data_IF_218856909687
#
_entry.id   IF_218856909687
#
_cell.length_a   1.000
_cell.length_b   1.000
_cell.length_c   1.000
_cell.angle_alpha   90.00
_cell.angle_beta   90.00
_cell.angle_gamma   90.00
#
_symmetry.space_group_name_H-M   'P 1'
#
loop_
_entity.id
_entity.type
_entity.pdbx_description
1 polymer ?
2 non-polymer ?
3 water ?
#
# COMPACT_ATOMS: atom_id res chain seq x y z
N UNK A 7 -8.21 6.60 23.51
CA UNK A 7 -8.55 6.63 22.05
C UNK A 7 -7.35 6.23 21.19
N UNK A 8 -7.55 5.25 20.32
CA UNK A 8 -6.49 4.77 19.42
C UNK A 8 -6.95 4.86 17.97
N UNK A 9 -6.30 5.73 17.20
CA UNK A 9 -6.63 5.92 15.80
C UNK A 9 -6.06 4.75 15.01
N UNK A 10 -6.94 4.00 14.36
CA UNK A 10 -6.51 2.85 13.55
C UNK A 10 -7.38 2.73 12.31
N UNK A 11 -6.73 2.45 11.19
CA UNK A 11 -7.43 2.36 9.91
C UNK A 11 -6.58 2.72 8.71
N UNK A 12 -7.07 3.64 7.89
CA UNK A 12 -6.49 3.84 6.56
C UNK A 12 -6.24 5.31 6.24
N UNK A 13 -5.10 5.56 5.61
CA UNK A 13 -4.79 6.85 5.00
C UNK A 13 -4.75 6.67 3.49
N UNK A 14 -5.64 7.35 2.79
CA UNK A 14 -5.53 7.46 1.34
C UNK A 14 -4.54 8.59 1.07
N UNK A 15 -3.26 8.24 1.03
CA UNK A 15 -2.20 9.24 0.84
C UNK A 15 -1.09 8.83 -0.11
N UNK A 16 -1.43 8.16 -1.20
CA UNK A 16 -0.46 7.73 -2.19
C UNK A 16 -0.45 8.66 -3.40
N UNK A 17 0.55 8.50 -4.27
CA UNK A 17 0.53 9.16 -5.57
C UNK A 17 -0.24 8.28 -6.54
N UNK A 18 -1.06 8.90 -7.37
CA UNK A 18 -1.85 8.16 -8.35
C UNK A 18 -3.32 8.50 -8.32
N UNK A 19 -4.10 7.73 -9.08
CA UNK A 19 -5.54 7.91 -9.18
C UNK A 19 -6.19 7.84 -7.80
N UNK A 20 -6.85 8.94 -7.36
CA UNK A 20 -7.54 8.87 -6.08
C UNK A 20 -8.77 8.00 -6.20
N UNK A 21 -9.11 7.29 -5.12
CA UNK A 21 -10.31 6.47 -5.09
C UNK A 21 -11.56 7.32 -5.27
N UNK A 22 -12.66 6.68 -5.67
CA UNK A 22 -13.91 7.37 -5.95
C UNK A 22 -14.94 7.12 -4.84
N UNK A 23 -16.13 7.69 -4.98
CA UNK A 23 -17.18 7.59 -3.96
C UNK A 23 -17.49 6.13 -3.61
N UNK A 24 -17.81 5.34 -4.63
CA UNK A 24 -18.17 3.94 -4.50
C UNK A 24 -17.13 3.17 -3.67
N UNK A 25 -15.85 3.41 -3.97
CA UNK A 25 -14.76 2.71 -3.30
C UNK A 25 -14.63 3.15 -1.86
N UNK A 26 -14.68 4.47 -1.62
CA UNK A 26 -14.49 4.99 -0.27
C UNK A 26 -15.60 4.59 0.68
N UNK A 27 -16.85 4.67 0.21
CA UNK A 27 -18.02 4.18 0.95
C UNK A 27 -17.87 2.70 1.31
N UNK A 28 -17.38 1.91 0.37
CA UNK A 28 -17.13 0.50 0.61
C UNK A 28 -16.03 0.31 1.67
N UNK A 29 -14.99 1.14 1.60
CA UNK A 29 -13.94 1.12 2.61
C UNK A 29 -14.50 1.39 4.00
N UNK A 30 -15.35 2.41 4.13
CA UNK A 30 -15.93 2.76 5.43
C UNK A 30 -16.72 1.59 5.99
N UNK A 31 -17.47 0.92 5.12
CA UNK A 31 -18.29 -0.22 5.51
C UNK A 31 -17.38 -1.31 6.11
N UNK A 32 -16.37 -1.71 5.34
CA UNK A 32 -15.44 -2.74 5.78
C UNK A 32 -14.68 -2.35 7.06
N UNK A 33 -14.27 -1.09 7.15
CA UNK A 33 -13.58 -0.60 8.35
C UNK A 33 -14.47 -0.74 9.57
N UNK A 34 -15.73 -0.34 9.43
CA UNK A 34 -16.67 -0.42 10.53
C UNK A 34 -16.81 -1.86 11.02
N UNK A 35 -17.02 -2.78 10.08
CA UNK A 35 -17.30 -4.17 10.42
C UNK A 35 -16.08 -4.94 10.94
N UNK A 36 -14.88 -4.41 10.68
CA UNK A 36 -13.67 -4.98 11.26
C UNK A 36 -13.22 -4.24 12.52
N UNK A 37 -14.09 -3.38 13.02
CA UNK A 37 -13.88 -2.59 14.25
C UNK A 37 -12.73 -1.56 14.20
N UNK A 38 -12.37 -1.13 13.00
CA UNK A 38 -11.43 -0.01 12.82
C UNK A 38 -12.18 1.32 12.92
N UNK A 39 -11.47 2.44 12.98
CA UNK A 39 -12.13 3.72 13.30
C UNK A 39 -11.75 4.97 12.50
N UNK A 40 -10.69 4.92 11.71
CA UNK A 40 -10.15 6.15 11.12
C UNK A 40 -9.91 6.08 9.62
N UNK A 41 -10.24 7.19 8.96
CA UNK A 41 -9.86 7.42 7.56
C UNK A 41 -9.23 8.82 7.40
N UNK A 42 -7.98 8.83 6.97
CA UNK A 42 -7.26 10.05 6.70
C UNK A 42 -7.26 10.32 5.20
N UNK A 43 -7.88 11.44 4.82
CA UNK A 43 -8.01 11.87 3.44
C UNK A 43 -6.77 12.67 3.02
N UNK A 44 -5.92 12.06 2.20
CA UNK A 44 -4.65 12.68 1.80
C UNK A 44 -4.19 12.38 0.36
N UNK A 45 -5.12 12.38 -0.63
CA UNK A 45 -4.64 11.97 -1.94
C UNK A 45 -3.67 12.99 -2.57
N UNK A 46 -2.41 12.57 -2.76
CA UNK A 46 -1.37 13.46 -3.27
C UNK A 46 -1.81 14.11 -4.57
N UNK A 47 -2.68 13.42 -5.31
CA UNK A 47 -3.15 13.87 -6.61
C UNK A 47 -4.62 14.32 -6.61
N UNK A 48 -5.19 14.62 -5.43
CA UNK A 48 -6.35 15.50 -5.39
C UNK A 48 -5.77 16.89 -5.51
N UNK A 49 -5.89 17.47 -6.70
CA UNK A 49 -5.15 18.71 -7.01
C UNK A 49 -5.28 19.81 -5.95
N UNK A 50 -6.47 19.95 -5.38
CA UNK A 50 -6.72 20.94 -4.32
C UNK A 50 -6.31 20.50 -2.91
N UNK A 51 -5.66 19.35 -2.78
CA UNK A 51 -5.18 18.89 -1.47
C UNK A 51 -3.73 19.30 -1.25
N UNK A 52 -2.94 19.22 -2.32
CA UNK A 52 -1.52 19.55 -2.28
C UNK A 52 -1.21 20.64 -3.31
N UNK A 53 -0.98 20.24 -4.56
CA UNK A 53 -0.64 21.15 -5.67
C UNK A 53 -1.23 22.55 -5.56
N UNK A 54 -2.56 22.64 -5.58
CA UNK A 54 -3.29 23.90 -5.50
C UNK A 54 -4.10 23.99 -4.20
N UNK A 55 -3.42 23.85 -3.07
CA UNK A 55 -4.06 23.87 -1.75
C UNK A 55 -4.84 25.15 -1.45
N UNK A 56 -4.51 26.25 -2.13
CA UNK A 56 -5.17 27.54 -1.89
C UNK A 56 -6.60 27.59 -2.38
N UNK A 57 -6.86 26.94 -3.51
CA UNK A 57 -8.17 26.95 -4.14
C UNK A 57 -9.28 26.32 -3.30
N UNK A 58 -10.44 26.96 -3.29
CA UNK A 58 -11.65 26.40 -2.70
C UNK A 58 -12.15 25.26 -3.59
N UNK A 59 -12.82 24.29 -2.97
CA UNK A 59 -13.49 23.24 -3.74
C UNK A 59 -14.72 23.85 -4.39
N UNK A 60 -15.00 23.44 -5.63
CA UNK A 60 -16.18 23.91 -6.36
C UNK A 60 -17.48 23.37 -5.76
N UNK A 61 -18.63 23.83 -6.28
CA UNK A 61 -19.93 23.37 -5.75
C UNK A 61 -20.08 21.86 -5.92
N UNK A 62 -19.82 21.36 -7.13
CA UNK A 62 -19.84 19.92 -7.41
C UNK A 62 -18.87 19.18 -6.49
N UNK A 63 -17.64 19.68 -6.41
CA UNK A 63 -16.61 19.09 -5.54
C UNK A 63 -17.00 19.11 -4.05
N UNK A 64 -17.85 20.07 -3.68
CA UNK A 64 -18.26 20.27 -2.30
C UNK A 64 -19.34 19.28 -1.89
N UNK A 65 -20.31 19.08 -2.78
CA UNK A 65 -21.40 18.14 -2.56
C UNK A 65 -20.82 16.73 -2.36
N UNK A 66 -19.75 16.46 -3.09
CA UNK A 66 -19.10 15.16 -3.03
C UNK A 66 -18.42 14.91 -1.70
N UNK A 67 -17.66 15.90 -1.23
CA UNK A 67 -16.99 15.79 0.06
C UNK A 67 -17.97 15.73 1.21
N UNK A 68 -19.09 16.43 1.09
CA UNK A 68 -20.15 16.41 2.10
C UNK A 68 -20.75 15.01 2.24
N UNK A 69 -21.09 14.41 1.10
CA UNK A 69 -21.55 13.02 1.00
C UNK A 69 -20.52 12.09 1.63
N UNK A 70 -19.28 12.20 1.17
CA UNK A 70 -18.18 11.43 1.71
C UNK A 70 -18.09 11.55 3.23
N UNK A 71 -18.17 12.77 3.75
CA UNK A 71 -18.06 13.01 5.20
C UNK A 71 -19.29 12.43 5.93
N UNK A 72 -20.44 12.52 5.28
CA UNK A 72 -21.69 12.03 5.83
C UNK A 72 -21.65 10.51 5.99
N UNK A 73 -21.18 9.82 4.95
CA UNK A 73 -21.05 8.37 4.94
C UNK A 73 -20.14 7.90 6.05
N UNK A 74 -19.04 8.63 6.27
CA UNK A 74 -18.12 8.29 7.35
C UNK A 74 -18.83 8.36 8.69
N UNK A 75 -19.65 9.40 8.86
CA UNK A 75 -20.45 9.53 10.07
C UNK A 75 -21.42 8.34 10.21
N UNK A 76 -22.07 8.00 9.09
CA UNK A 76 -23.05 6.91 9.05
C UNK A 76 -22.46 5.55 9.48
N UNK A 77 -21.20 5.29 9.10
CA UNK A 77 -20.52 4.04 9.43
C UNK A 77 -19.58 4.20 10.62
N UNK A 78 -19.78 5.26 11.40
CA UNK A 78 -19.00 5.52 12.62
C UNK A 78 -17.49 5.52 12.39
N UNK A 79 -17.06 6.10 11.27
CA UNK A 79 -15.63 6.26 10.96
C UNK A 79 -15.25 7.73 11.08
N UNK A 80 -14.17 8.04 11.79
CA UNK A 80 -13.73 9.42 11.87
C UNK A 80 -12.95 9.85 10.62
N UNK A 81 -13.52 10.85 9.95
CA UNK A 81 -12.95 11.41 8.74
C UNK A 81 -12.00 12.52 9.13
N UNK A 82 -10.71 12.34 8.83
CA UNK A 82 -9.72 13.39 9.00
C UNK A 82 -9.33 13.94 7.63
N UNK A 83 -9.59 15.23 7.43
CA UNK A 83 -9.16 15.92 6.22
C UNK A 83 -7.75 16.46 6.38
N UNK A 84 -6.84 16.05 5.50
CA UNK A 84 -5.48 16.59 5.49
C UNK A 84 -5.29 17.64 4.38
N UNK A 85 -4.38 18.59 4.63
CA UNK A 85 -3.93 19.57 3.63
C UNK A 85 -2.41 19.59 3.60
N UNK A 86 -1.83 19.79 2.41
CA UNK A 86 -0.37 19.84 2.26
C UNK A 86 0.05 21.12 1.54
N UNK A 87 0.40 22.17 2.30
CA UNK A 87 0.72 23.46 1.69
C UNK A 87 2.22 23.68 1.46
N UNK A 88 3.05 22.74 1.95
CA UNK A 88 4.49 22.94 2.03
C UNK A 88 5.28 23.02 0.73
N UNK A 89 4.60 22.90 -0.40
CA UNK A 89 5.28 22.96 -1.70
C UNK A 89 5.61 24.40 -2.11
N UNK A 90 4.69 25.32 -1.85
CA UNK A 90 4.87 26.73 -2.23
C UNK A 90 4.29 27.77 -1.24
N UNK A 91 4.19 27.41 0.04
CA UNK A 91 3.68 28.35 1.05
C UNK A 91 4.76 29.31 1.55
N UNK A 92 4.42 30.60 1.61
CA UNK A 92 5.25 31.58 2.32
C UNK A 92 4.70 31.67 3.74
N UNK A 93 5.37 30.99 4.68
CA UNK A 93 4.91 30.90 6.06
C UNK A 93 4.70 32.28 6.69
N UNK A 94 5.67 33.17 6.49
CA UNK A 94 5.67 34.51 7.07
C UNK A 94 4.58 35.43 6.51
N UNK A 95 4.06 35.11 5.34
CA UNK A 95 3.01 35.95 4.75
C UNK A 95 1.64 35.70 5.41
N UNK A 96 1.06 36.75 6.03
CA UNK A 96 -0.20 36.57 6.76
C UNK A 96 -1.38 36.25 5.83
N UNK A 97 -1.29 36.64 4.57
CA UNK A 97 -2.35 36.33 3.58
C UNK A 97 -2.40 34.83 3.31
N UNK A 98 -1.23 34.18 3.32
CA UNK A 98 -1.12 32.73 3.17
C UNK A 98 -1.83 31.99 4.31
N UNK A 99 -1.46 32.31 5.55
CA UNK A 99 -2.03 31.70 6.76
C UNK A 99 -3.55 31.85 6.77
N UNK A 100 -4.01 33.00 6.33
CA UNK A 100 -5.42 33.31 6.21
C UNK A 100 -6.12 32.38 5.21
N UNK A 101 -5.47 32.12 4.08
CA UNK A 101 -6.01 31.21 3.06
C UNK A 101 -6.06 29.76 3.56
N UNK A 102 -5.04 29.35 4.30
CA UNK A 102 -5.01 28.03 4.91
C UNK A 102 -6.19 27.86 5.85
N UNK A 103 -6.46 28.90 6.64
CA UNK A 103 -7.63 28.95 7.52
C UNK A 103 -8.92 28.87 6.71
N UNK A 104 -8.99 29.64 5.64
CA UNK A 104 -10.17 29.71 4.78
C UNK A 104 -10.50 28.34 4.18
N UNK A 105 -9.46 27.63 3.74
CA UNK A 105 -9.61 26.30 3.15
C UNK A 105 -10.18 25.33 4.18
N UNK A 106 -9.54 25.25 5.33
CA UNK A 106 -9.99 24.37 6.39
C UNK A 106 -11.35 24.76 6.95
N UNK A 107 -11.74 26.02 6.78
CA UNK A 107 -13.09 26.44 7.15
C UNK A 107 -14.15 25.88 6.22
N UNK A 108 -13.84 25.82 4.92
CA UNK A 108 -14.77 25.23 3.94
C UNK A 108 -15.07 23.78 4.32
N UNK A 109 -14.01 23.04 4.66
CA UNK A 109 -14.12 21.63 4.96
C UNK A 109 -14.85 21.39 6.29
N UNK A 110 -14.60 22.26 7.27
CA UNK A 110 -15.33 22.21 8.56
C UNK A 110 -16.83 22.33 8.30
N UNK A 111 -17.17 23.26 7.42
CA UNK A 111 -18.55 23.51 7.04
C UNK A 111 -19.18 22.33 6.31
N UNK A 112 -18.34 21.54 5.63
CA UNK A 112 -18.80 20.31 4.97
C UNK A 112 -19.17 19.24 6.01
N UNK A 113 -18.78 19.46 7.26
CA UNK A 113 -19.11 18.56 8.34
C UNK A 113 -17.91 17.90 8.99
N UNK A 114 -16.71 18.22 8.52
CA UNK A 114 -15.48 17.58 9.04
C UNK A 114 -15.03 18.26 10.33
N UNK A 115 -14.62 17.44 11.30
CA UNK A 115 -14.25 17.95 12.62
C UNK A 115 -12.80 17.60 13.02
N UNK A 116 -12.12 16.86 12.16
CA UNK A 116 -10.74 16.41 12.43
C UNK A 116 -9.86 16.73 11.24
N UNK A 117 -8.66 17.26 11.50
CA UNK A 117 -7.81 17.82 10.44
C UNK A 117 -6.36 17.43 10.57
N UNK A 118 -5.62 17.56 9.47
CA UNK A 118 -4.20 17.28 9.49
C UNK A 118 -3.44 18.25 8.60
N UNK A 119 -2.25 18.63 9.07
CA UNK A 119 -1.32 19.40 8.26
C UNK A 119 -0.13 18.53 7.91
N UNK A 120 0.17 18.48 6.61
CA UNK A 120 1.23 17.61 6.11
C UNK A 120 2.36 18.39 5.43
N UNK A 121 3.58 18.07 5.85
CA UNK A 121 4.77 18.68 5.31
C UNK A 121 5.76 17.63 4.80
N UNK A 122 5.20 16.53 4.31
CA UNK A 122 5.96 15.39 3.81
C UNK A 122 6.30 15.57 2.33
N UNK A 123 7.46 15.04 1.94
CA UNK A 123 7.99 15.08 0.56
C UNK A 123 8.11 16.51 -0.01
N UNK A 124 8.78 17.38 0.76
CA UNK A 124 9.15 18.73 0.32
C UNK A 124 10.62 18.99 0.68
N UNK A 125 11.27 19.96 0.04
CA UNK A 125 12.66 20.27 0.41
C UNK A 125 12.77 21.20 1.62
N UNK A 126 13.93 21.16 2.28
CA UNK A 126 14.17 21.91 3.51
C UNK A 126 14.31 23.42 3.35
N UNK A 127 14.64 23.85 2.14
CA UNK A 127 15.00 25.25 1.87
C UNK A 127 13.82 26.22 1.94
N UNK A 128 13.82 27.11 2.93
CA UNK A 128 12.83 28.18 3.02
C UNK A 128 13.19 29.31 2.05
N UNK A 129 12.23 30.20 1.78
CA UNK A 129 12.50 31.37 0.95
C UNK A 129 13.15 32.46 1.78
N UNK A 130 13.53 33.57 1.14
CA UNK A 130 14.22 34.66 1.82
C UNK A 130 13.39 35.24 2.96
N UNK A 131 12.17 35.69 2.64
CA UNK A 131 11.26 36.28 3.61
C UNK A 131 11.07 35.43 4.87
N UNK A 132 10.79 34.15 4.67
CA UNK A 132 10.58 33.21 5.78
C UNK A 132 11.84 33.07 6.64
N UNK A 133 13.01 33.05 6.00
CA UNK A 133 14.29 32.92 6.69
C UNK A 133 14.60 34.08 7.64
N UNK A 134 14.04 35.26 7.35
CA UNK A 134 14.16 36.40 8.24
C UNK A 134 13.31 36.19 9.49
N UNK A 135 12.03 35.85 9.28
CA UNK A 135 11.02 35.75 10.35
C UNK A 135 11.14 34.47 11.22
N UNK A 136 11.68 33.40 10.66
CA UNK A 136 11.72 32.12 11.37
C UNK A 136 13.12 31.57 11.57
N UNK A 137 13.37 31.08 12.78
CA UNK A 137 14.64 30.49 13.17
C UNK A 137 15.06 29.33 12.26
N UNK A 138 14.16 28.35 12.10
CA UNK A 138 14.41 27.19 11.24
C UNK A 138 13.18 26.80 10.43
N UNK A 139 13.29 25.69 9.72
CA UNK A 139 12.18 25.13 8.95
C UNK A 139 11.09 24.67 9.90
N UNK A 140 11.48 23.90 10.91
CA UNK A 140 10.57 23.42 11.94
C UNK A 140 9.81 24.54 12.65
N UNK A 141 10.50 25.67 12.88
CA UNK A 141 9.90 26.84 13.50
C UNK A 141 8.78 27.43 12.66
N UNK A 142 8.99 27.46 11.33
CA UNK A 142 7.97 27.95 10.41
C UNK A 142 6.74 27.04 10.44
N UNK A 143 7.00 25.74 10.33
CA UNK A 143 5.94 24.73 10.31
C UNK A 143 5.12 24.71 11.60
N UNK A 144 5.81 24.63 12.74
CA UNK A 144 5.13 24.57 14.04
C UNK A 144 4.30 25.82 14.32
N UNK A 145 4.83 26.97 13.94
CA UNK A 145 4.12 28.23 14.08
C UNK A 145 2.78 28.18 13.35
N UNK A 146 2.80 27.75 12.09
CA UNK A 146 1.57 27.75 11.27
C UNK A 146 0.61 26.66 11.72
N UNK A 147 1.16 25.50 12.07
CA UNK A 147 0.36 24.40 12.61
C UNK A 147 -0.36 24.84 13.87
N UNK A 148 0.39 25.30 14.86
CA UNK A 148 -0.19 25.73 16.14
C UNK A 148 -1.30 26.76 15.94
N UNK A 149 -1.02 27.74 15.08
CA UNK A 149 -1.97 28.80 14.80
C UNK A 149 -3.28 28.20 14.30
N UNK A 150 -3.18 27.39 13.24
CA UNK A 150 -4.33 26.69 12.66
C UNK A 150 -5.06 25.85 13.70
N UNK A 151 -4.31 25.06 14.45
CA UNK A 151 -4.87 24.19 15.48
C UNK A 151 -5.76 24.96 16.43
N UNK A 152 -5.26 26.10 16.91
CA UNK A 152 -5.99 26.93 17.87
C UNK A 152 -7.15 27.68 17.24
N UNK A 153 -6.94 28.15 16.01
CA UNK A 153 -7.98 28.85 15.27
C UNK A 153 -9.20 27.98 15.05
N UNK A 154 -8.98 26.68 14.85
CA UNK A 154 -10.07 25.73 14.65
C UNK A 154 -10.70 25.21 15.95
N UNK A 155 -10.35 25.84 17.06
CA UNK A 155 -10.93 25.52 18.36
C UNK A 155 -10.28 24.32 19.02
N UNK A 156 -9.04 24.04 18.65
CA UNK A 156 -8.26 22.93 19.21
C UNK A 156 -9.01 21.58 19.16
N UNK A 157 -9.28 21.07 17.93
CA UNK A 157 -10.05 19.83 17.75
C UNK A 157 -9.44 18.64 18.48
N UNK A 158 -10.28 17.68 18.85
CA UNK A 158 -9.84 16.46 19.53
C UNK A 158 -8.81 15.67 18.70
N UNK A 159 -9.00 15.63 17.39
CA UNK A 159 -8.04 14.98 16.51
C UNK A 159 -7.43 15.97 15.52
N UNK A 160 -6.17 16.30 15.75
CA UNK A 160 -5.41 17.11 14.82
C UNK A 160 -4.07 16.44 14.62
N UNK A 161 -3.68 16.23 13.37
CA UNK A 161 -2.40 15.58 13.06
C UNK A 161 -1.41 16.51 12.38
N UNK A 162 -0.13 16.22 12.59
CA UNK A 162 0.97 16.94 11.98
C UNK A 162 1.88 15.90 11.34
N UNK A 163 2.22 16.12 10.07
CA UNK A 163 3.22 15.28 9.45
C UNK A 163 4.53 16.05 9.17
N UNK A 164 5.62 15.63 9.83
CA UNK A 164 6.96 16.20 9.68
C UNK A 164 7.46 16.19 8.23
N UNK A 165 8.55 16.91 7.98
CA UNK A 165 9.26 16.76 6.72
C UNK A 165 10.23 15.62 6.92
N UNK A 166 10.88 15.62 8.07
CA UNK A 166 11.70 14.49 8.50
C UNK A 166 10.75 13.48 9.14
N UNK A 167 10.03 12.74 8.31
CA UNK A 167 8.94 11.91 8.79
C UNK A 167 9.30 10.45 9.07
N UNK A 168 10.57 10.09 8.93
CA UNK A 168 11.04 8.73 9.16
C UNK A 168 12.54 8.70 9.47
N UNK A 169 12.99 7.60 10.06
CA UNK A 169 14.40 7.42 10.44
C UNK A 169 15.42 7.99 9.46
N UNK A 170 15.43 7.46 8.25
CA UNK A 170 16.41 7.84 7.23
C UNK A 170 16.28 9.29 6.73
N UNK A 171 15.21 9.96 7.14
CA UNK A 171 14.95 11.33 6.68
C UNK A 171 15.46 12.42 7.62
N UNK A 172 15.92 12.01 8.80
CA UNK A 172 16.39 12.96 9.81
C UNK A 172 17.87 13.28 9.64
N UNK A 173 18.18 14.57 9.52
CA UNK A 173 19.56 15.07 9.54
C UNK A 173 19.90 15.57 10.95
N UNK A 174 21.02 15.09 11.53
CA UNK A 174 21.90 14.04 11.02
C UNK A 174 21.41 12.63 11.36
N UNK A 175 20.52 12.54 12.34
CA UNK A 175 19.89 11.28 12.74
C UNK A 175 18.64 11.56 13.57
N UNK A 176 18.02 10.51 14.08
CA UNK A 176 16.74 10.62 14.77
C UNK A 176 16.88 11.33 16.12
N UNK A 177 17.73 10.79 17.00
CA UNK A 177 17.86 11.25 18.38
C UNK A 177 18.53 12.62 18.52
N UNK A 178 19.28 13.04 17.50
CA UNK A 178 19.98 14.32 17.55
C UNK A 178 19.54 15.30 16.46
N UNK A 179 18.25 15.29 16.12
CA UNK A 179 17.73 16.17 15.07
C UNK A 179 17.32 17.55 15.60
N UNK A 180 17.90 18.62 15.03
CA UNK A 180 17.46 20.00 15.30
C UNK A 180 16.01 20.23 14.87
N UNK A 181 15.60 19.59 13.78
CA UNK A 181 14.24 19.70 13.26
C UNK A 181 13.24 19.04 14.22
N UNK A 182 13.52 17.81 14.63
CA UNK A 182 12.62 17.06 15.51
C UNK A 182 12.62 17.62 16.94
N UNK A 183 13.77 18.15 17.37
CA UNK A 183 13.88 18.81 18.67
C UNK A 183 12.85 19.93 18.77
N UNK A 184 12.88 20.84 17.79
CA UNK A 184 11.96 21.96 17.73
C UNK A 184 10.52 21.48 17.77
N UNK A 185 10.20 20.50 16.92
CA UNK A 185 8.83 19.96 16.82
C UNK A 185 8.36 19.42 18.17
N UNK A 186 9.19 18.61 18.81
CA UNK A 186 8.87 18.04 20.12
C UNK A 186 8.75 19.05 21.25
N UNK A 187 9.30 20.24 21.06
CA UNK A 187 9.26 21.28 22.07
C UNK A 187 8.15 22.28 21.80
N UNK A 188 8.17 22.87 20.61
CA UNK A 188 7.29 23.99 20.29
C UNK A 188 5.86 23.59 19.85
N UNK A 189 5.68 22.40 19.29
CA UNK A 189 4.36 21.96 18.82
C UNK A 189 3.41 21.61 19.98
N UNK A 190 2.25 22.26 20.01
CA UNK A 190 1.28 22.10 21.10
C UNK A 190 0.96 20.64 21.43
N UNK A 191 0.69 20.33 22.71
CA UNK A 191 0.60 18.93 23.16
C UNK A 191 -0.64 18.17 22.66
N UNK A 192 -1.68 18.92 22.27
CA UNK A 192 -2.91 18.31 21.76
C UNK A 192 -2.86 17.89 20.30
N UNK A 193 -1.65 17.82 19.73
CA UNK A 193 -1.47 17.55 18.30
C UNK A 193 -0.65 16.28 18.10
N UNK A 194 -1.08 15.44 17.18
CA UNK A 194 -0.41 14.18 16.88
C UNK A 194 0.69 14.35 15.85
N UNK A 195 1.70 13.50 15.95
CA UNK A 195 2.81 13.51 15.02
C UNK A 195 2.81 12.20 14.24
N UNK A 196 2.87 12.30 12.92
CA UNK A 196 2.91 11.12 12.07
C UNK A 196 4.34 10.66 11.83
N UNK A 197 4.53 9.33 11.82
CA UNK A 197 5.84 8.71 11.70
C UNK A 197 5.65 7.42 10.91
N UNK A 198 6.63 7.07 10.06
CA UNK A 198 6.50 5.85 9.24
C UNK A 198 7.47 4.73 9.65
N UNK A 199 8.31 5.00 10.65
CA UNK A 199 9.34 4.05 11.07
C UNK A 199 10.71 4.40 10.52
N UNK A 200 11.69 3.46 10.62
CA UNK A 200 13.08 3.64 10.19
C UNK A 200 13.22 4.17 8.75
N UNK A 201 12.33 3.74 7.86
CA UNK A 201 12.32 4.20 6.47
C UNK A 201 10.90 4.54 6.00
N UNK A 202 10.80 5.11 4.80
CA UNK A 202 9.49 5.39 4.20
C UNK A 202 8.64 4.12 4.19
N UNK A 203 9.18 3.06 3.59
CA UNK A 203 8.57 1.74 3.62
C UNK A 203 9.39 0.87 4.59
N UNK A 204 8.92 0.79 5.84
CA UNK A 204 9.69 0.10 6.87
C UNK A 204 9.46 -1.41 6.86
N UNK A 205 10.55 -2.16 6.67
CA UNK A 205 10.52 -3.63 6.78
C UNK A 205 10.10 -4.03 8.19
N UNK A 206 10.66 -3.33 9.17
CA UNK A 206 10.30 -3.51 10.56
C UNK A 206 10.19 -2.16 11.25
N UNK A 207 9.27 -2.07 12.20
CA UNK A 207 9.20 -0.92 13.09
C UNK A 207 9.57 -1.41 14.49
N UNK A 208 10.89 -1.40 14.80
CA UNK A 208 11.37 -1.94 16.07
C UNK A 208 10.95 -1.06 17.23
N UNK A 209 10.52 -1.70 18.31
CA UNK A 209 10.10 -1.02 19.54
C UNK A 209 11.13 0.01 20.01
N UNK A 210 12.41 -0.29 19.82
CA UNK A 210 13.50 0.61 20.21
C UNK A 210 13.38 1.98 19.54
N UNK A 211 13.20 1.99 18.22
CA UNK A 211 13.14 3.23 17.44
C UNK A 211 11.89 4.04 17.75
N UNK A 212 10.86 3.36 18.24
CA UNK A 212 9.63 4.02 18.66
C UNK A 212 9.83 4.81 19.96
N UNK A 213 10.54 4.19 20.91
CA UNK A 213 10.96 4.87 22.13
C UNK A 213 11.94 5.99 21.81
N UNK A 214 12.86 5.72 20.89
CA UNK A 214 13.84 6.72 20.44
C UNK A 214 13.18 7.99 19.91
N UNK A 215 12.23 7.82 18.99
CA UNK A 215 11.51 8.96 18.40
C UNK A 215 10.50 9.57 19.38
N UNK A 216 9.93 8.73 20.26
CA UNK A 216 9.02 9.20 21.30
C UNK A 216 9.66 10.26 22.18
N UNK A 217 10.93 10.04 22.53
CA UNK A 217 11.69 10.95 23.38
C UNK A 217 11.83 12.35 22.78
N UNK A 218 12.24 12.43 21.52
CA UNK A 218 12.53 13.73 20.89
C UNK A 218 11.28 14.54 20.49
N UNK A 219 10.23 13.85 20.04
CA UNK A 219 8.96 14.50 19.69
C UNK A 219 8.10 14.71 20.94
N UNK A 220 8.53 14.09 22.04
CA UNK A 220 7.92 14.27 23.36
C UNK A 220 6.47 13.81 23.41
N UNK A 221 6.18 12.70 22.72
CA UNK A 221 4.85 12.09 22.66
C UNK A 221 4.87 10.79 21.87
N UNK A 222 3.83 9.98 22.03
CA UNK A 222 3.66 8.79 21.21
C UNK A 222 3.20 9.19 19.79
N UNK A 223 3.88 8.65 18.76
CA UNK A 223 3.50 8.96 17.38
C UNK A 223 2.32 8.12 16.88
N UNK A 224 1.68 8.60 15.82
CA UNK A 224 0.76 7.81 15.03
C UNK A 224 1.51 7.31 13.82
N UNK A 225 1.50 6.01 13.60
CA UNK A 225 2.15 5.42 12.44
C UNK A 225 1.37 5.74 11.17
N UNK A 226 2.08 6.24 10.17
CA UNK A 226 1.58 6.32 8.81
C UNK A 226 2.32 5.16 8.13
N UNK A 227 1.69 3.99 8.09
CA UNK A 227 2.40 2.80 7.66
C UNK A 227 2.34 2.60 6.16
N UNK A 228 3.50 2.44 5.55
CA UNK A 228 3.61 2.27 4.12
C UNK A 228 3.98 0.87 3.71
N UNK A 229 3.71 -0.10 4.59
CA UNK A 229 4.02 -1.50 4.31
C UNK A 229 3.43 -1.98 2.97
N UNK A 230 2.19 -1.60 2.67
CA UNK A 230 1.49 -2.12 1.49
C UNK A 230 1.39 -1.17 0.31
N UNK A 231 1.98 0.02 0.41
CA UNK A 231 1.92 0.99 -0.69
C UNK A 231 2.65 0.47 -1.91
N UNK A 232 2.13 0.77 -3.09
CA UNK A 232 2.77 0.39 -4.35
C UNK A 232 2.90 1.53 -5.36
N UNK A 233 2.95 2.78 -4.90
CA UNK A 233 3.01 3.89 -5.82
C UNK A 233 4.41 4.18 -6.39
N UNK A 234 5.40 3.37 -6.03
CA UNK A 234 6.73 3.51 -6.63
C UNK A 234 6.82 2.86 -8.01
N UNK A 235 7.10 3.71 -9.01
CA UNK A 235 6.87 3.44 -10.44
C UNK A 235 7.66 2.29 -11.08
N UNK A 236 7.42 1.09 -10.55
CA UNK A 236 7.77 -0.17 -11.20
C UNK A 236 6.76 -1.16 -10.61
N UNK A 237 5.58 -1.18 -11.22
CA UNK A 237 4.35 -1.76 -10.63
C UNK A 237 4.43 -3.15 -9.97
N UNK A 238 4.29 -3.14 -8.64
CA UNK A 238 4.17 -4.35 -7.83
C UNK A 238 2.82 -4.31 -7.11
N UNK A 239 2.48 -5.40 -6.43
CA UNK A 239 1.21 -5.52 -5.70
C UNK A 239 1.40 -6.35 -4.43
N UNK A 240 0.86 -5.88 -3.32
CA UNK A 240 1.11 -6.54 -2.04
C UNK A 240 -0.15 -7.03 -1.37
N UNK A 241 -0.28 -8.35 -1.35
CA UNK A 241 -1.44 -9.02 -0.76
C UNK A 241 -1.02 -9.83 0.47
N UNK A 242 0.21 -9.65 0.93
CA UNK A 242 0.71 -10.34 2.12
C UNK A 242 0.10 -9.75 3.38
N UNK A 243 0.29 -10.40 4.53
CA UNK A 243 -0.29 -9.93 5.77
C UNK A 243 0.54 -8.82 6.41
N UNK A 244 -0.06 -8.09 7.34
CA UNK A 244 0.64 -7.05 8.10
C UNK A 244 1.71 -7.71 8.97
N UNK A 245 2.97 -7.51 8.60
CA UNK A 245 4.10 -8.10 9.33
C UNK A 245 5.15 -7.03 9.65
N UNK A 246 6.06 -7.34 10.55
CA UNK A 246 7.19 -6.46 10.86
C UNK A 246 6.97 -5.50 12.01
N UNK A 247 5.75 -5.47 12.53
CA UNK A 247 5.41 -4.59 13.66
C UNK A 247 4.93 -5.41 14.86
N UNK A 248 5.73 -5.39 15.92
CA UNK A 248 5.39 -6.09 17.16
C UNK A 248 4.14 -5.50 17.79
N UNK A 249 3.26 -6.37 18.28
CA UNK A 249 2.03 -5.95 18.96
C UNK A 249 2.34 -5.18 20.24
N UNK A 250 3.60 -5.20 20.66
CA UNK A 250 4.06 -4.41 21.79
C UNK A 250 4.05 -2.92 21.48
N UNK A 251 4.01 -2.56 20.19
CA UNK A 251 3.96 -1.16 19.78
C UNK A 251 2.62 -0.52 20.12
N UNK A 252 1.56 -1.32 20.15
CA UNK A 252 0.19 -0.80 20.33
C UNK A 252 0.02 0.10 21.56
N UNK A 253 0.48 -0.35 22.74
CA UNK A 253 0.37 0.53 23.91
C UNK A 253 1.41 1.67 23.93
N UNK A 254 2.33 1.67 22.95
CA UNK A 254 3.35 2.71 22.85
C UNK A 254 3.08 3.65 21.67
N UNK A 255 1.89 3.56 21.09
CA UNK A 255 1.50 4.40 19.96
C UNK A 255 0.15 5.05 20.15
N UNK A 256 -0.03 6.21 19.53
CA UNK A 256 -1.34 6.88 19.53
C UNK A 256 -2.21 6.40 18.35
N UNK A 257 -1.59 5.76 17.36
CA UNK A 257 -2.35 5.18 16.26
C UNK A 257 -1.55 4.53 15.15
N UNK A 258 -2.25 3.79 14.30
CA UNK A 258 -1.67 3.19 13.09
C UNK A 258 -2.65 3.37 11.94
N UNK A 259 -2.19 4.08 10.92
CA UNK A 259 -2.96 4.27 9.70
C UNK A 259 -2.15 3.70 8.55
N UNK A 260 -2.80 2.91 7.70
CA UNK A 260 -2.09 2.23 6.63
C UNK A 260 -2.37 2.85 5.26
N UNK A 261 -1.29 3.10 4.52
CA UNK A 261 -1.33 3.69 3.19
C UNK A 261 -1.16 2.60 2.15
N UNK A 262 -2.28 1.95 1.75
CA UNK A 262 -2.25 0.67 1.04
C UNK A 262 -2.06 0.80 -0.48
N UNK A 263 -2.24 -0.29 -1.22
CA UNK A 263 -2.15 -0.31 -2.69
C UNK A 263 -3.07 0.71 -3.36
N UNK A 264 -2.62 1.24 -4.50
CA UNK A 264 -3.42 2.19 -5.29
C UNK A 264 -4.70 1.55 -5.79
N UNK A 265 -4.59 0.28 -6.18
CA UNK A 265 -5.74 -0.52 -6.61
C UNK A 265 -6.55 -0.89 -5.39
N UNK A 266 -7.79 -0.42 -5.36
CA UNK A 266 -8.65 -0.49 -4.17
C UNK A 266 -8.93 -1.92 -3.65
N UNK A 267 -9.46 -2.77 -4.53
CA UNK A 267 -9.88 -4.12 -4.14
C UNK A 267 -8.67 -4.99 -3.78
N UNK A 268 -7.48 -4.55 -4.18
CA UNK A 268 -6.26 -5.27 -3.86
C UNK A 268 -5.87 -5.13 -2.38
N UNK A 269 -6.74 -4.54 -1.57
CA UNK A 269 -6.38 -4.13 -0.22
C UNK A 269 -7.12 -4.84 0.92
N UNK A 270 -7.84 -5.92 0.58
CA UNK A 270 -8.62 -6.68 1.55
C UNK A 270 -7.71 -7.20 2.67
N UNK A 271 -6.70 -7.96 2.26
CA UNK A 271 -5.72 -8.50 3.18
C UNK A 271 -5.09 -7.40 4.03
N UNK A 272 -4.50 -6.41 3.36
CA UNK A 272 -3.78 -5.32 4.01
C UNK A 272 -4.55 -4.73 5.18
N UNK A 273 -5.82 -4.44 4.93
CA UNK A 273 -6.66 -3.78 5.92
C UNK A 273 -7.23 -4.80 6.93
N UNK A 274 -7.63 -5.97 6.44
CA UNK A 274 -8.13 -7.07 7.31
C UNK A 274 -7.09 -7.45 8.36
N UNK A 275 -5.89 -7.81 7.91
CA UNK A 275 -4.81 -8.24 8.80
C UNK A 275 -4.38 -7.18 9.81
N UNK A 276 -4.42 -5.91 9.41
CA UNK A 276 -4.17 -4.81 10.35
C UNK A 276 -5.19 -4.79 11.49
N UNK A 277 -6.45 -5.04 11.17
CA UNK A 277 -7.52 -5.08 12.17
C UNK A 277 -7.29 -6.24 13.15
N UNK A 278 -6.86 -7.38 12.61
CA UNK A 278 -6.54 -8.55 13.42
C UNK A 278 -5.37 -8.25 14.36
N UNK A 279 -4.34 -7.60 13.80
CA UNK A 279 -3.17 -7.17 14.56
C UNK A 279 -3.57 -6.22 15.67
N UNK A 280 -4.40 -5.22 15.34
CA UNK A 280 -4.85 -4.25 16.33
C UNK A 280 -5.72 -4.87 17.42
N UNK A 281 -6.66 -5.73 17.03
CA UNK A 281 -7.57 -6.38 17.98
C UNK A 281 -6.87 -7.39 18.90
N UNK A 282 -5.71 -7.89 18.47
CA UNK A 282 -4.98 -8.91 19.23
C UNK A 282 -4.34 -8.36 20.50
N UNK A 283 -4.06 -7.05 20.52
CA UNK A 283 -3.54 -6.38 21.70
C UNK A 283 -4.18 -5.00 21.86
N UNK A 284 -5.52 -4.99 21.88
CA UNK A 284 -6.30 -3.78 21.93
C UNK A 284 -6.14 -3.07 23.28
N UNK A 285 -6.26 -3.86 24.36
CA UNK A 285 -6.25 -3.32 25.73
C UNK A 285 -4.88 -3.41 26.42
N UNK A 286 -4.04 -4.34 25.97
CA UNK A 286 -2.76 -4.64 26.61
C UNK A 286 -1.93 -3.46 27.10
N UNK A 287 -1.38 -3.61 28.30
CA UNK A 287 -0.58 -2.56 28.95
C UNK A 287 0.89 -2.64 28.53
N UNK A 288 1.66 -1.61 28.88
CA UNK A 288 3.08 -1.53 28.53
C UNK A 288 3.94 -2.55 29.27
N UNK A 289 4.58 -3.45 28.53
CA UNK A 289 5.46 -4.48 29.10
C UNK A 289 6.89 -4.37 28.56
N UNK A 318 8.23 -14.48 16.40
CA UNK A 318 8.73 -13.58 17.44
C UNK A 318 7.60 -13.03 18.33
N UNK A 319 6.44 -12.77 17.75
CA UNK A 319 5.31 -12.15 18.46
C UNK A 319 4.46 -13.16 19.21
N UNK A 320 4.15 -12.85 20.47
CA UNK A 320 3.42 -13.76 21.35
C UNK A 320 1.90 -13.57 21.30
N UNK A 321 1.42 -12.68 20.45
CA UNK A 321 -0.01 -12.35 20.39
C UNK A 321 -0.63 -12.38 18.99
N UNK A 322 0.21 -12.38 17.96
CA UNK A 322 -0.24 -12.21 16.58
C UNK A 322 0.62 -12.98 15.59
N UNK A 323 -0.03 -13.77 14.73
CA UNK A 323 0.67 -14.57 13.73
C UNK A 323 0.31 -14.14 12.31
N UNK A 324 1.28 -13.53 11.59
CA UNK A 324 1.05 -13.11 10.21
C UNK A 324 0.49 -14.24 9.36
N UNK A 325 1.03 -15.45 9.53
CA UNK A 325 0.57 -16.62 8.78
C UNK A 325 -0.89 -16.95 9.10
N UNK A 326 -1.25 -16.93 10.37
CA UNK A 326 -2.63 -17.23 10.78
C UNK A 326 -3.58 -16.08 10.45
N UNK A 327 -3.06 -14.84 10.45
CA UNK A 327 -3.84 -13.66 10.11
C UNK A 327 -4.12 -13.57 8.61
N UNK A 328 -3.15 -13.94 7.79
CA UNK A 328 -3.35 -14.00 6.34
C UNK A 328 -4.40 -15.04 5.97
N UNK A 329 -4.37 -16.19 6.66
CA UNK A 329 -5.34 -17.25 6.41
C UNK A 329 -6.77 -16.81 6.74
N UNK A 330 -6.94 -16.16 7.90
CA UNK A 330 -8.25 -15.63 8.29
C UNK A 330 -8.77 -14.61 7.28
N UNK A 331 -7.87 -13.77 6.79
CA UNK A 331 -8.19 -12.74 5.81
C UNK A 331 -8.64 -13.34 4.48
N UNK A 332 -7.83 -14.23 3.93
CA UNK A 332 -8.15 -14.90 2.67
C UNK A 332 -9.42 -15.73 2.74
N UNK A 333 -9.68 -16.32 3.92
CA UNK A 333 -10.87 -17.12 4.16
C UNK A 333 -12.13 -16.25 4.01
N UNK A 334 -12.12 -15.08 4.62
CA UNK A 334 -13.25 -14.16 4.55
C UNK A 334 -13.36 -13.49 3.18
N UNK A 335 -12.20 -13.19 2.57
CA UNK A 335 -12.12 -12.53 1.26
C UNK A 335 -12.70 -13.41 0.17
N UNK A 336 -12.54 -14.71 0.33
CA UNK A 336 -13.07 -15.69 -0.62
C UNK A 336 -14.58 -15.57 -0.77
N UNK A 337 -15.26 -15.30 0.35
CA UNK A 337 -16.70 -15.08 0.37
C UNK A 337 -17.13 -13.86 -0.45
N UNK A 338 -16.15 -13.01 -0.79
CA UNK A 338 -16.41 -11.82 -1.58
C UNK A 338 -16.38 -12.15 -3.08
N UNK A 339 -15.97 -13.36 -3.42
CA UNK A 339 -15.83 -13.78 -4.81
C UNK A 339 -17.06 -14.51 -5.33
N UNK A 340 -17.88 -15.03 -4.41
CA UNK A 340 -18.98 -15.93 -4.74
C UNK A 340 -20.14 -15.36 -5.54
N UNK A 341 -20.93 -16.26 -6.14
CA UNK A 341 -22.09 -15.92 -6.94
C UNK A 341 -23.28 -15.44 -6.09
N UNK A 342 -23.98 -14.37 -6.53
CA UNK A 342 -25.16 -13.84 -5.82
C UNK A 342 -26.32 -14.83 -5.69
N UNK A 361 -32.72 -25.53 -10.98
CA UNK A 361 -34.01 -25.07 -11.49
C UNK A 361 -34.29 -25.51 -12.95
N UNK A 362 -33.34 -25.32 -13.88
CA UNK A 362 -33.67 -25.68 -15.26
C UNK A 362 -33.83 -27.20 -15.46
N UNK A 363 -34.68 -27.58 -16.41
CA UNK A 363 -34.90 -28.99 -16.73
C UNK A 363 -33.77 -29.59 -17.55
N UNK A 364 -33.62 -30.93 -17.52
CA UNK A 364 -32.56 -31.66 -18.22
C UNK A 364 -32.44 -31.35 -19.71
N UNK A 365 -33.55 -30.97 -20.36
CA UNK A 365 -33.55 -30.62 -21.78
C UNK A 365 -33.48 -29.11 -22.05
N UNK A 366 -33.32 -28.34 -20.98
CA UNK A 366 -33.23 -26.87 -21.06
C UNK A 366 -31.78 -26.37 -21.03
N UNK A 367 -31.60 -25.06 -21.12
CA UNK A 367 -30.25 -24.46 -21.11
C UNK A 367 -29.65 -24.35 -19.71
N UNK A 368 -28.41 -24.88 -19.55
CA UNK A 368 -27.77 -24.87 -18.23
C UNK A 368 -27.37 -23.47 -17.78
N UNK A 369 -27.60 -23.18 -16.50
CA UNK A 369 -27.25 -21.90 -15.89
C UNK A 369 -25.79 -21.56 -16.15
N UNK A 370 -25.50 -20.28 -16.39
CA UNK A 370 -24.12 -19.85 -16.56
C UNK A 370 -23.36 -20.14 -15.27
N UNK A 371 -22.26 -20.87 -15.42
CA UNK A 371 -21.39 -21.20 -14.30
C UNK A 371 -19.95 -21.42 -14.76
N UNK A 372 -19.03 -21.39 -13.80
CA UNK A 372 -17.60 -21.64 -14.05
C UNK A 372 -16.92 -22.19 -12.80
N UNK A 373 -15.77 -22.85 -12.98
CA UNK A 373 -14.97 -23.38 -11.87
C UNK A 373 -14.66 -22.28 -10.84
N UNK A 374 -15.09 -22.48 -9.58
CA UNK A 374 -14.98 -21.47 -8.52
C UNK A 374 -13.55 -21.27 -8.02
N UNK A 375 -13.25 -20.04 -7.63
CA UNK A 375 -11.99 -19.67 -7.00
C UNK A 375 -11.96 -20.33 -5.61
N UNK A 376 -10.85 -21.01 -5.32
CA UNK A 376 -10.71 -21.74 -4.05
C UNK A 376 -9.77 -21.00 -3.12
N UNK A 377 -9.89 -21.27 -1.82
CA UNK A 377 -8.95 -20.71 -0.83
C UNK A 377 -7.49 -20.95 -1.23
N UNK A 378 -7.20 -22.14 -1.74
CA UNK A 378 -5.85 -22.50 -2.16
C UNK A 378 -5.37 -21.60 -3.32
N UNK A 379 -6.30 -21.25 -4.22
CA UNK A 379 -6.01 -20.30 -5.30
C UNK A 379 -5.54 -18.96 -4.73
N UNK A 380 -6.29 -18.44 -3.78
CA UNK A 380 -5.97 -17.16 -3.16
C UNK A 380 -4.66 -17.22 -2.41
N UNK A 381 -4.46 -18.30 -1.66
CA UNK A 381 -3.20 -18.54 -0.94
C UNK A 381 -2.01 -18.49 -1.89
N UNK A 382 -2.21 -18.99 -3.10
CA UNK A 382 -1.20 -18.91 -4.14
C UNK A 382 -1.06 -17.48 -4.67
N UNK A 383 -2.19 -16.81 -4.86
CA UNK A 383 -2.18 -15.44 -5.35
C UNK A 383 -1.38 -14.54 -4.41
N UNK A 384 -1.68 -14.63 -3.11
CA UNK A 384 -1.00 -13.84 -2.08
C UNK A 384 0.50 -14.15 -2.04
N UNK A 385 0.84 -15.43 -2.18
CA UNK A 385 2.23 -15.88 -2.21
C UNK A 385 3.01 -15.19 -3.34
N UNK A 386 2.41 -15.14 -4.52
CA UNK A 386 3.04 -14.54 -5.70
C UNK A 386 3.13 -13.01 -5.64
N UNK A 387 2.23 -12.39 -4.89
CA UNK A 387 2.22 -10.93 -4.72
C UNK A 387 2.18 -10.63 -3.23
N UNK A 388 3.31 -10.87 -2.57
CA UNK A 388 3.38 -10.94 -1.12
C UNK A 388 3.65 -9.59 -0.44
N UNK A 389 4.92 -9.32 -0.11
CA UNK A 389 5.30 -8.11 0.61
C UNK A 389 6.45 -7.37 -0.10
N UNK A 390 6.74 -6.12 0.33
CA UNK A 390 7.79 -5.34 -0.35
C UNK A 390 9.20 -5.93 -0.19
N UNK A 391 9.50 -6.50 0.97
CA UNK A 391 10.84 -7.02 1.24
C UNK A 391 10.90 -8.54 1.25
N UNK A 392 9.85 -9.19 0.77
CA UNK A 392 9.71 -10.62 0.95
C UNK A 392 8.68 -11.22 -0.02
N UNK A 393 9.14 -12.05 -0.94
CA UNK A 393 8.26 -12.92 -1.72
C UNK A 393 7.69 -14.00 -0.81
N UNK A 394 6.56 -14.58 -1.21
CA UNK A 394 5.99 -15.71 -0.50
C UNK A 394 6.77 -16.98 -0.77
N UNK A 395 6.72 -17.95 0.18
CA UNK A 395 7.46 -19.22 0.13
C UNK A 395 7.43 -19.92 -1.24
N UNK A 396 6.24 -20.16 -1.77
CA UNK A 396 6.08 -20.90 -3.03
C UNK A 396 6.63 -20.14 -4.25
N UNK A 397 6.40 -18.83 -4.29
CA UNK A 397 6.93 -17.99 -5.37
C UNK A 397 8.44 -17.91 -5.29
N UNK A 398 8.97 -17.77 -4.08
CA UNK A 398 10.41 -17.76 -3.87
C UNK A 398 11.04 -19.08 -4.30
N UNK A 399 10.38 -20.18 -3.92
CA UNK A 399 10.85 -21.52 -4.26
C UNK A 399 10.84 -21.74 -5.79
N UNK A 400 9.81 -21.23 -6.46
CA UNK A 400 9.73 -21.32 -7.92
C UNK A 400 10.88 -20.58 -8.57
N UNK A 401 11.27 -19.45 -7.99
CA UNK A 401 12.35 -18.64 -8.54
C UNK A 401 13.69 -19.38 -8.41
N UNK A 402 13.95 -19.97 -7.24
CA UNK A 402 15.14 -20.78 -7.02
C UNK A 402 15.20 -21.88 -8.06
N UNK A 403 14.12 -22.65 -8.16
CA UNK A 403 14.03 -23.76 -9.10
C UNK A 403 14.36 -23.32 -10.52
N UNK A 404 13.74 -22.24 -10.99
CA UNK A 404 14.00 -21.78 -12.35
C UNK A 404 15.48 -21.44 -12.59
N UNK A 405 16.13 -20.83 -11.61
CA UNK A 405 17.53 -20.45 -11.80
C UNK A 405 18.47 -21.64 -11.71
N UNK A 406 18.14 -22.59 -10.83
CA UNK A 406 18.86 -23.86 -10.75
C UNK A 406 18.77 -24.64 -12.07
N UNK A 407 17.57 -24.74 -12.62
CA UNK A 407 17.34 -25.44 -13.87
C UNK A 407 18.12 -24.80 -15.02
N UNK A 408 18.14 -23.47 -15.06
CA UNK A 408 18.86 -22.77 -16.11
C UNK A 408 20.38 -22.85 -15.87
N UNK A 409 20.78 -22.86 -14.60
CA UNK A 409 22.20 -22.96 -14.24
C UNK A 409 22.77 -24.32 -14.63
N UNK A 410 21.98 -25.37 -14.36
CA UNK A 410 22.41 -26.75 -14.58
C UNK A 410 21.88 -27.36 -15.87
N UNK A 411 21.60 -26.52 -16.85
CA UNK A 411 21.01 -26.98 -18.10
C UNK A 411 22.03 -27.60 -19.07
N UNK A 412 23.31 -27.51 -18.72
CA UNK A 412 24.38 -28.17 -19.49
C UNK A 412 24.28 -29.69 -19.32
N UNK A 413 23.90 -30.12 -18.11
CA UNK A 413 23.67 -31.53 -17.76
C UNK A 413 22.77 -32.29 -18.75
N UNK A 414 22.09 -31.55 -19.64
CA UNK A 414 21.22 -32.13 -20.67
C UNK A 414 21.48 -31.56 -22.07
N UNK A 415 22.66 -30.97 -22.27
CA UNK A 415 22.99 -30.30 -23.54
C UNK A 415 23.43 -31.26 -24.65
N UNK A 416 24.52 -31.98 -24.40
CA UNK A 416 25.10 -32.89 -25.38
C UNK A 416 24.39 -34.24 -25.42
N UNK A 423 24.85 -38.39 -15.47
CA UNK A 423 23.70 -39.29 -15.55
C UNK A 423 22.81 -39.22 -14.30
N UNK A 424 23.43 -39.04 -13.14
CA UNK A 424 22.71 -38.93 -11.87
C UNK A 424 22.13 -37.52 -11.68
N UNK A 425 22.88 -36.53 -12.17
CA UNK A 425 22.43 -35.15 -12.21
C UNK A 425 21.27 -35.04 -13.20
N UNK A 426 21.35 -35.81 -14.29
CA UNK A 426 20.27 -35.92 -15.28
C UNK A 426 18.96 -36.38 -14.65
N UNK A 427 19.04 -37.33 -13.72
CA UNK A 427 17.87 -37.84 -13.00
C UNK A 427 17.28 -36.78 -12.06
N UNK A 428 18.15 -36.00 -11.41
CA UNK A 428 17.70 -34.94 -10.51
C UNK A 428 17.12 -33.75 -11.27
N UNK A 429 17.75 -33.38 -12.37
CA UNK A 429 17.31 -32.26 -13.19
C UNK A 429 15.89 -32.47 -13.69
N UNK A 430 15.64 -33.62 -14.30
CA UNK A 430 14.32 -33.95 -14.83
C UNK A 430 13.28 -34.05 -13.72
N UNK A 431 13.68 -34.61 -12.58
CA UNK A 431 12.79 -34.70 -11.41
C UNK A 431 12.40 -33.32 -10.89
N UNK A 432 13.24 -32.33 -11.18
CA UNK A 432 13.00 -30.95 -10.74
C UNK A 432 12.26 -30.14 -11.78
N UNK A 433 12.62 -30.32 -13.06
CA UNK A 433 11.96 -29.65 -14.17
C UNK A 433 10.50 -30.09 -14.31
N UNK A 434 10.22 -31.31 -13.86
CA UNK A 434 8.86 -31.84 -13.83
C UNK A 434 8.01 -31.04 -12.85
N UNK A 435 8.46 -30.97 -11.61
CA UNK A 435 7.72 -30.29 -10.54
C UNK A 435 7.59 -28.78 -10.80
N UNK A 436 8.55 -28.22 -11.53
CA UNK A 436 8.49 -26.81 -11.88
C UNK A 436 7.39 -26.51 -12.89
N UNK A 437 7.33 -27.32 -13.94
CA UNK A 437 6.26 -27.23 -14.93
C UNK A 437 4.90 -27.50 -14.29
N UNK A 438 4.87 -28.42 -13.33
CA UNK A 438 3.65 -28.72 -12.57
C UNK A 438 3.23 -27.52 -11.72
N UNK A 439 4.19 -26.73 -11.27
CA UNK A 439 3.90 -25.50 -10.53
C UNK A 439 3.47 -24.37 -11.46
N UNK A 440 4.18 -24.21 -12.58
CA UNK A 440 3.79 -23.25 -13.62
C UNK A 440 2.35 -23.49 -14.07
N UNK A 441 1.96 -24.77 -14.14
CA UNK A 441 0.61 -25.16 -14.50
C UNK A 441 -0.43 -24.71 -13.50
N UNK A 442 -0.09 -24.71 -12.21
CA UNK A 442 -1.01 -24.29 -11.17
C UNK A 442 -1.27 -22.79 -11.21
N UNK A 443 -0.23 -22.02 -11.54
CA UNK A 443 -0.35 -20.57 -11.63
C UNK A 443 -1.32 -20.20 -12.75
N UNK A 444 -1.18 -20.86 -13.91
CA UNK A 444 -2.15 -20.72 -15.00
C UNK A 444 -3.53 -21.14 -14.55
N UNK A 445 -3.58 -22.30 -13.91
CA UNK A 445 -4.83 -22.86 -13.40
C UNK A 445 -5.63 -21.81 -12.66
N UNK A 446 -5.00 -21.20 -11.65
CA UNK A 446 -5.68 -20.25 -10.79
C UNK A 446 -5.87 -18.86 -11.43
N UNK A 447 -5.04 -18.51 -12.42
CA UNK A 447 -5.30 -17.31 -13.21
C UNK A 447 -6.67 -17.47 -13.85
N UNK A 448 -6.89 -18.63 -14.48
CA UNK A 448 -8.10 -18.87 -15.25
C UNK A 448 -9.34 -18.87 -14.36
N UNK A 449 -9.28 -19.57 -13.23
CA UNK A 449 -10.37 -19.54 -12.29
C UNK A 449 -10.64 -18.11 -11.83
N UNK A 450 -9.57 -17.36 -11.58
CA UNK A 450 -9.71 -15.94 -11.22
C UNK A 450 -10.40 -15.13 -12.30
N UNK A 451 -9.95 -15.27 -13.55
CA UNK A 451 -10.53 -14.49 -14.65
C UNK A 451 -11.99 -14.88 -14.94
N UNK A 452 -12.44 -15.98 -14.35
CA UNK A 452 -13.82 -16.45 -14.55
C UNK A 452 -14.78 -16.14 -13.41
N UNK A 453 -14.28 -15.64 -12.29
CA UNK A 453 -15.10 -15.43 -11.11
C UNK A 453 -16.24 -14.41 -11.32
N UNK A 454 -17.17 -14.38 -10.37
CA UNK A 454 -18.34 -13.50 -10.45
C UNK A 454 -17.98 -12.04 -10.22
N UNK A 455 -17.07 -11.79 -9.28
CA UNK A 455 -16.67 -10.43 -8.94
C UNK A 455 -15.69 -9.83 -9.93
N UNK A 456 -16.19 -8.94 -10.78
CA UNK A 456 -15.40 -8.34 -11.86
C UNK A 456 -14.60 -7.15 -11.36
N UNK A 457 -15.13 -6.47 -10.35
CA UNK A 457 -14.50 -5.31 -9.72
C UNK A 457 -13.16 -5.70 -9.09
N UNK A 458 -13.16 -6.80 -8.33
CA UNK A 458 -11.96 -7.32 -7.69
C UNK A 458 -10.96 -7.79 -8.74
N UNK A 459 -11.45 -8.54 -9.72
CA UNK A 459 -10.61 -9.10 -10.76
C UNK A 459 -9.89 -8.04 -11.57
N UNK A 460 -10.61 -6.98 -11.95
CA UNK A 460 -10.06 -5.95 -12.83
C UNK A 460 -9.17 -4.96 -12.11
N UNK A 461 -9.25 -4.94 -10.78
CA UNK A 461 -8.32 -4.13 -9.99
C UNK A 461 -6.90 -4.69 -10.02
N UNK A 462 -6.75 -6.01 -10.10
CA UNK A 462 -5.43 -6.62 -10.16
C UNK A 462 -5.16 -7.40 -11.44
N UNK A 463 -5.97 -7.14 -12.46
CA UNK A 463 -5.92 -7.92 -13.68
C UNK A 463 -4.60 -7.80 -14.45
N UNK A 464 -4.03 -6.60 -14.50
CA UNK A 464 -2.80 -6.39 -15.27
C UNK A 464 -1.62 -7.11 -14.63
N UNK A 465 -1.59 -7.12 -13.30
CA UNK A 465 -0.58 -7.86 -12.55
C UNK A 465 -0.68 -9.36 -12.84
N UNK A 466 -1.90 -9.88 -12.74
CA UNK A 466 -2.16 -11.29 -13.00
C UNK A 466 -1.86 -11.68 -14.44
N UNK A 467 -2.11 -10.77 -15.38
CA UNK A 467 -1.81 -11.03 -16.78
C UNK A 467 -0.30 -11.08 -17.03
N UNK A 468 0.44 -10.18 -16.39
CA UNK A 468 1.89 -10.13 -16.55
C UNK A 468 2.58 -11.39 -16.07
N UNK A 469 2.29 -11.80 -14.84
CA UNK A 469 2.91 -12.99 -14.27
C UNK A 469 2.50 -14.25 -15.03
N UNK A 470 1.22 -14.32 -15.44
CA UNK A 470 0.71 -15.41 -16.28
C UNK A 470 1.48 -15.51 -17.59
N UNK A 471 1.78 -14.35 -18.19
CA UNK A 471 2.53 -14.29 -19.43
C UNK A 471 3.97 -14.79 -19.28
N UNK A 472 4.62 -14.36 -18.19
CA UNK A 472 6.00 -14.73 -17.94
C UNK A 472 6.10 -16.23 -17.67
N UNK A 473 5.25 -16.74 -16.79
CA UNK A 473 5.24 -18.17 -16.43
C UNK A 473 5.23 -19.07 -17.65
N UNK A 474 4.47 -18.71 -18.68
CA UNK A 474 4.38 -19.51 -19.90
C UNK A 474 5.65 -19.45 -20.73
N UNK A 475 6.24 -18.26 -20.85
CA UNK A 475 7.55 -18.11 -21.50
C UNK A 475 8.59 -18.93 -20.76
N UNK A 476 8.50 -18.90 -19.43
CA UNK A 476 9.39 -19.66 -18.56
C UNK A 476 9.16 -21.16 -18.71
N UNK A 477 7.90 -21.58 -18.71
CA UNK A 477 7.55 -22.99 -18.91
C UNK A 477 8.06 -23.52 -20.25
N UNK A 478 7.90 -22.73 -21.30
CA UNK A 478 8.38 -23.08 -22.63
C UNK A 478 9.89 -23.24 -22.64
N UNK A 479 10.58 -22.32 -21.98
CA UNK A 479 12.04 -22.31 -21.90
C UNK A 479 12.57 -23.57 -21.21
N UNK A 480 11.94 -23.95 -20.10
CA UNK A 480 12.33 -25.16 -19.37
C UNK A 480 12.09 -26.40 -20.24
N UNK A 481 10.91 -26.49 -20.84
CA UNK A 481 10.60 -27.55 -21.80
C UNK A 481 11.69 -27.63 -22.87
N UNK A 482 11.95 -26.49 -23.52
CA UNK A 482 12.98 -26.37 -24.56
C UNK A 482 14.39 -26.75 -24.09
N UNK A 483 14.70 -26.48 -22.82
CA UNK A 483 15.96 -26.92 -22.23
C UNK A 483 15.95 -28.44 -22.08
N UNK A 484 14.85 -28.98 -21.55
CA UNK A 484 14.68 -30.41 -21.32
C UNK A 484 14.67 -31.26 -22.58
N UNK A 485 14.53 -30.59 -23.73
CA UNK A 485 14.58 -31.24 -25.03
C UNK A 485 15.58 -30.52 -25.94
N UNK A 486 16.85 -30.91 -25.80
CA UNK A 486 17.93 -30.38 -26.64
C UNK A 486 18.95 -31.46 -27.02
N UNK A 487 18.91 -32.58 -26.29
CA UNK A 487 19.71 -33.77 -26.64
C UNK A 487 18.99 -34.63 -27.69
N UNK A 488 17.84 -34.14 -28.15
CA UNK A 488 17.06 -34.78 -29.21
C UNK A 488 16.20 -33.74 -29.97
N UNK A 489 16.71 -32.52 -30.07
CA UNK A 489 16.05 -31.43 -30.79
C UNK A 489 17.06 -30.40 -31.29
N UNK A 490 16.85 -29.89 -32.50
CA UNK A 490 17.76 -28.94 -33.13
C UNK A 490 17.23 -27.50 -33.10
N UNK A 491 16.03 -27.32 -32.54
CA UNK A 491 15.35 -26.01 -32.51
C UNK A 491 16.06 -24.99 -31.61
N UNK A 492 16.22 -23.77 -32.12
CA UNK A 492 16.77 -22.65 -31.35
C UNK A 492 15.64 -21.85 -30.69
N UNK A 493 15.86 -21.44 -29.46
CA UNK A 493 14.86 -20.67 -28.70
C UNK A 493 14.95 -19.19 -29.04
N UNK A 494 13.80 -18.58 -29.26
CA UNK A 494 13.73 -17.15 -29.53
C UNK A 494 12.57 -16.52 -28.76
N UNK A 495 12.82 -15.35 -28.18
CA UNK A 495 11.79 -14.56 -27.51
C UNK A 495 10.80 -14.04 -28.56
N UNK A 496 11.31 -13.71 -29.74
CA UNK A 496 10.49 -13.23 -30.85
C UNK A 496 9.62 -14.28 -31.51
N UNK A 497 9.49 -15.45 -30.89
CA UNK A 497 8.63 -16.52 -31.37
C UNK A 497 7.36 -16.64 -30.53
N UNK A 498 7.39 -16.01 -29.35
CA UNK A 498 6.33 -16.13 -28.36
C UNK A 498 5.13 -15.21 -28.66
N UNK A 499 4.16 -15.21 -27.76
CA UNK A 499 2.93 -14.40 -27.92
C UNK A 499 2.99 -13.02 -27.23
N UNK A 500 3.49 -12.95 -25.98
CA UNK A 500 3.56 -11.64 -25.30
C UNK A 500 4.62 -10.66 -25.84
N UNK A 501 5.58 -11.17 -26.62
CA UNK A 501 6.66 -10.33 -27.16
C UNK A 501 6.49 -10.02 -28.65
N UNK A 502 6.15 -11.04 -29.43
CA UNK A 502 6.00 -10.91 -30.90
C UNK A 502 4.57 -10.60 -31.34
N UNK A 503 3.61 -10.83 -30.46
CA UNK A 503 2.22 -10.46 -30.72
C UNK A 503 1.71 -9.47 -29.64
N UNK A 504 2.39 -8.32 -29.58
CA UNK A 504 2.02 -7.24 -28.66
C UNK A 504 1.48 -6.03 -29.46
N UNK A 505 0.40 -5.44 -28.95
CA UNK A 505 -0.28 -4.35 -29.64
C UNK A 505 0.35 -2.97 -29.47
N UNK A 506 0.01 -2.08 -30.40
CA UNK A 506 0.42 -0.68 -30.34
C UNK A 506 1.78 -0.40 -30.91
N UNK A 507 1.99 0.87 -31.26
CA UNK A 507 3.27 1.38 -31.74
C UNK A 507 4.44 0.98 -30.84
N UNK A 508 4.19 0.97 -29.53
CA UNK A 508 5.14 0.50 -28.54
C UNK A 508 5.65 -0.92 -28.83
N UNK A 509 4.77 -1.77 -29.35
CA UNK A 509 5.10 -3.16 -29.66
C UNK A 509 5.90 -3.28 -30.94
N UNK A 510 5.46 -2.55 -31.96
CA UNK A 510 6.14 -2.50 -33.26
C UNK A 510 7.62 -2.18 -33.08
N UNK A 511 7.91 -1.16 -32.27
CA UNK A 511 9.28 -0.79 -31.90
C UNK A 511 9.95 -1.89 -31.09
N UNK A 512 9.23 -2.49 -30.16
CA UNK A 512 9.80 -3.49 -29.27
C UNK A 512 10.32 -4.69 -30.04
N UNK A 513 9.61 -5.07 -31.10
CA UNK A 513 10.01 -6.21 -31.94
C UNK A 513 11.31 -5.95 -32.71
N UNK A 514 11.61 -4.67 -32.94
CA UNK A 514 12.80 -4.29 -33.68
C UNK A 514 14.05 -4.18 -32.80
N UNK A 515 13.87 -4.21 -31.49
CA UNK A 515 15.00 -4.22 -30.55
C UNK A 515 15.78 -5.53 -30.66
N UNK A 516 17.09 -5.52 -30.34
CA UNK A 516 17.90 -6.73 -30.42
C UNK A 516 17.54 -7.77 -29.34
N UNK A 517 16.50 -8.56 -29.63
CA UNK A 517 16.10 -9.66 -28.75
C UNK A 517 16.70 -10.95 -29.29
N UNK A 518 17.35 -11.71 -28.42
CA UNK A 518 17.96 -13.02 -28.75
C UNK A 518 19.37 -12.94 -29.33
N UNK A 519 19.59 -12.04 -30.29
CA UNK A 519 20.87 -11.90 -30.97
C UNK A 519 21.61 -10.63 -30.61
X LIG B 1 6.31 7.14 -3.03
X LIG B 1 7.10 5.08 -1.84
X LIG B 1 3.21 8.70 -0.27
X LIG B 1 7.52 6.38 -2.50
X LIG B 1 4.44 9.74 4.08
X LIG B 1 3.78 9.42 1.72
X LIG B 1 3.68 7.52 0.25
X LIG B 1 6.02 5.33 -0.78
X LIG B 1 5.27 7.34 -1.93
X LIG B 1 4.51 10.86 5.09
X LIG B 1 3.78 6.16 -0.39
X LIG B 1 3.26 9.79 0.57
X LIG B 1 4.86 6.03 -1.38
X LIG B 1 3.98 10.18 2.83
X LIG B 1 4.78 8.59 4.36
X LIG B 1 4.21 7.76 1.87
#
# INVERSE_FOLDING_TARGET
SLGGARRFLCGVVEGFYGRPWVMEQRKELFRRLQKWELNTYLYAPKDDYKHRMFWREMYSVEEAEQLMTLISAAREYEIEFIYAISPGLDITFSNPKEVSTLKRKLDQVSQFGCRSFALLFDDIDHNMCAADKEVFSSFAHAQVSITNEIYQYLGEPETFLFCPTEYCGTFCYPNVSQSPYLRTVGEKLLPGIEVLWTGPKVVSKEIPVESIEEVSKIIKRAPVIWDNIHANDYDQKRLFLGPYKGRSTELIPRLKGVLTNPNCEFEANYVAIHTLATWYKSNMNGVRKDVVMTDSEDSTVSIQIKLENEGSDEDIETDVLYSPQMALKLALTEWLQEFGVPHQYSSRQVAHSGAKASVVDPGPNEKPLYTAEPVTLEDLQLLADLFYLPYEHGPKGAQMLREFQWLRANSSVVSVNSKGKDSEKIEEWRSRAAKFEEMCGLVMGMFTRLSNCANRTILYDMYSYVWDIKSIMSMVKSFVQWLGERSHSSAQFLIGDQEPWAFRGGLAGEFQRLLPIDGANDLFFQPPPLTPTSK
A1AKL C7 C6 C1 C5 C4 C3 C2 C8 C9 C10 C11 N12 N13 N14 O15 S16
#
